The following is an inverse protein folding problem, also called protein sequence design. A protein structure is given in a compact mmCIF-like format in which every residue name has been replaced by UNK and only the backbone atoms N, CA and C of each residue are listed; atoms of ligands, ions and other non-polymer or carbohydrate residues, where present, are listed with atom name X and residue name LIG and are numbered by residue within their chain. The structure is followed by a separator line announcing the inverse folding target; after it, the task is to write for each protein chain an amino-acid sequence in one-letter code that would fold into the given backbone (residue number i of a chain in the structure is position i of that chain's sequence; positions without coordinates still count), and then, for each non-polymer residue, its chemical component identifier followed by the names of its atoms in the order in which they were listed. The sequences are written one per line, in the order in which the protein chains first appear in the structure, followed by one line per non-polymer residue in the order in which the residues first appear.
data_IF_597399373660
#
_entry.id   IF_597399373660
#
_cell.length_a   1.000
_cell.length_b   1.000
_cell.length_c   1.000
_cell.angle_alpha   90.00
_cell.angle_beta   90.00
_cell.angle_gamma   90.00
#
_symmetry.space_group_name_H-M   'P 1'
#
loop_
_entity.id
_entity.type
_entity.pdbx_description
1 polymer ?
#
# COMPACT_ATOMS: atom_id res chain seq x y z
N UNK A 1 -21.41 -7.60 3.28
CA UNK A 1 -20.68 -9.04 3.66
C UNK A 1 -19.86 -9.46 2.59
N UNK A 2 -18.17 -9.87 2.84
CA UNK A 2 -17.51 -10.09 1.78
C UNK A 2 -17.87 -11.57 1.49
N UNK A 3 -17.95 -12.02 0.22
CA UNK A 3 -17.91 -13.10 -0.52
C UNK A 3 -16.77 -13.58 -0.87
N UNK A 4 -15.97 -14.86 -1.24
CA UNK A 4 -15.07 -15.33 -1.69
C UNK A 4 -15.59 -16.28 -3.14
N UNK A 5 -15.35 -16.09 -4.19
CA UNK A 5 -15.18 -17.25 -5.14
C UNK A 5 -13.98 -17.42 -5.77
N UNK A 6 -13.67 -19.01 -5.89
CA UNK A 6 -12.85 -19.26 -6.62
C UNK A 6 -12.59 -19.97 -7.88
N UNK A 7 -12.15 -19.86 -8.68
CA UNK A 7 -11.79 -21.19 -9.74
C UNK A 7 -11.10 -22.24 -8.88
N UNK A 8 -10.86 -23.74 -9.50
CA UNK A 8 -10.54 -24.89 -8.58
C UNK A 8 -8.82 -24.55 -8.67
N UNK A 9 -8.55 -23.90 -9.24
CA UNK A 9 -6.75 -24.01 -8.94
C UNK A 9 -6.62 -22.98 -7.92
N UNK A 10 -7.34 -21.96 -7.32
CA UNK A 10 -7.25 -21.30 -6.41
C UNK A 10 -7.86 -21.14 -5.30
N UNK A 11 -8.72 -22.39 -5.19
CA UNK A 11 -9.71 -22.86 -3.88
C UNK A 11 -9.00 -22.65 -2.54
N UNK A 12 -7.78 -22.95 -2.50
CA UNK A 12 -6.72 -22.74 -0.85
C UNK A 12 -6.50 -21.91 -0.51
N UNK A 13 -6.57 -20.92 -1.88
CA UNK A 13 -6.00 -19.45 -1.29
C UNK A 13 -7.26 -18.77 -1.40
N UNK A 14 -8.19 -18.82 -1.33
CA UNK A 14 -9.70 -18.31 -1.04
C UNK A 14 -10.34 -18.87 -0.38
N UNK A 15 -9.91 -19.85 0.15
CA UNK A 15 -10.62 -20.67 1.55
C UNK A 15 -9.62 -19.77 2.82
N UNK A 16 -8.22 -19.49 2.71
CA UNK A 16 -7.62 -19.06 3.34
C UNK A 16 -7.63 -17.44 3.71
N UNK A 17 -8.05 -17.09 2.35
CA UNK A 17 -8.09 -15.43 2.70
C UNK A 17 -9.49 -15.18 3.12
N UNK A 18 -10.82 -16.21 3.48
CA UNK A 18 -12.06 -16.08 3.91
C UNK A 18 -11.69 -16.20 5.33
N UNK A 19 -11.03 -16.91 5.86
CA UNK A 19 -10.77 -17.05 7.07
C UNK A 19 -10.15 -15.98 7.67
N UNK A 20 -8.79 -14.93 7.10
CA UNK A 20 -8.59 -14.26 7.80
C UNK A 20 -9.90 -13.02 7.33
N UNK A 21 -10.52 -12.79 6.71
CA UNK A 21 -11.44 -12.00 6.22
C UNK A 21 -12.21 -11.96 7.43
N UNK A 22 -12.58 -12.53 8.01
CA UNK A 22 -13.87 -13.48 9.06
C UNK A 22 -13.14 -12.53 10.62
N UNK A 23 -11.71 -13.27 10.61
CA UNK A 23 -10.86 -12.91 11.84
C UNK A 23 -10.56 -11.03 11.84
N UNK A 24 -10.33 -10.22 11.02
CA UNK A 24 -10.15 -8.90 10.51
C UNK A 24 -11.31 -7.95 10.65
N UNK A 25 -11.04 -6.57 10.49
CA UNK A 25 -12.08 -5.64 10.60
C UNK A 25 -12.93 -5.64 9.28
N UNK A 26 -12.43 -6.15 7.90
CA UNK A 26 -13.40 -6.31 6.84
C UNK A 26 -14.62 -7.31 6.92
N UNK A 27 -14.49 -8.00 8.41
CA UNK A 27 -15.59 -8.62 9.13
C UNK A 27 -16.74 -7.46 9.09
N UNK A 28 -16.65 -6.34 9.40
CA UNK A 28 -17.50 -5.34 9.50
C UNK A 28 -18.41 -4.54 8.43
N UNK A 29 -17.76 -4.84 7.03
CA UNK A 29 -18.22 -4.22 5.85
C UNK A 29 -19.85 -4.75 5.76
N UNK A 30 -20.11 -3.74 5.23
CA UNK A 30 -21.68 -3.04 5.39
C UNK A 30 -22.42 -3.80 3.66
N UNK A 31 -21.28 -3.46 2.75
CA UNK A 31 -21.48 -3.71 1.46
C UNK A 31 -21.33 -5.41 0.41
N UNK A 32 -21.87 -5.23 -0.09
CA UNK A 32 -22.07 -6.66 -0.45
C UNK A 32 -20.79 -6.82 -1.73
N UNK A 33 -19.46 -7.25 -1.33
CA UNK A 33 -18.74 -7.53 -2.28
C UNK A 33 -17.94 -8.75 -2.32
N UNK A 34 -17.69 -8.81 -3.91
CA UNK A 34 -17.69 -10.12 -4.34
C UNK A 34 -15.97 -10.14 -4.58
N UNK A 35 -15.09 -11.19 -3.58
CA UNK A 35 -13.63 -11.15 -4.43
C UNK A 35 -13.76 -12.63 -5.10
N UNK A 36 -13.48 -12.27 -6.46
CA UNK A 36 -12.73 -13.23 -7.20
C UNK A 36 -11.86 -13.65 -7.61
N UNK A 37 -11.14 -15.51 -7.09
CA UNK A 37 -9.98 -15.91 -7.83
C UNK A 37 -10.23 -16.56 -9.11
N UNK A 38 -10.19 -15.57 -10.28
CA UNK A 38 -9.69 -16.17 -11.62
C UNK A 38 -8.59 -15.93 -12.27
N UNK A 39 -8.09 -17.10 -13.16
CA UNK A 39 -7.31 -16.60 -14.26
C UNK A 39 -6.24 -16.44 -13.88
N UNK A 40 -5.46 -16.42 -12.54
CA UNK A 40 -4.11 -15.65 -12.13
C UNK A 40 -4.74 -14.52 -11.28
N UNK A 41 -6.03 -14.10 -11.74
CA UNK A 41 -6.60 -12.20 -11.43
C UNK A 41 -7.27 -12.58 -10.11
N UNK A 42 -7.04 -11.00 -9.00
CA UNK A 42 -8.32 -10.95 -8.27
C UNK A 42 -8.80 -9.84 -8.80
N UNK A 43 -10.25 -10.35 -8.72
CA UNK A 43 -11.17 -8.85 -9.18
C UNK A 43 -11.67 -8.55 -7.49
N UNK A 44 -12.13 -7.61 -7.72
CA UNK A 44 -13.76 -7.07 -6.79
C UNK A 44 -14.58 -7.00 -7.26
N UNK A 45 -15.78 -6.74 -7.20
CA UNK A 45 -17.11 -6.37 -7.54
C UNK A 45 -17.90 -5.97 -6.17
N UNK A 46 -18.58 -4.54 -6.32
CA UNK A 46 -19.32 -4.33 -5.39
C UNK A 46 -20.82 -4.58 -6.05
N UNK A 47 -21.65 -5.46 -5.48
CA UNK A 47 -22.88 -5.81 -6.18
C UNK A 47 -23.73 -4.61 -5.33
N UNK A 48 -23.76 -3.98 -4.30
CA UNK A 48 -24.64 -3.34 -3.62
C UNK A 48 -24.72 -1.93 -4.81
N UNK A 49 -23.39 -1.86 -6.00
CA UNK A 49 -23.61 -0.50 -7.33
C UNK A 49 -23.61 -0.80 -8.12
N UNK A 50 -24.16 -2.01 -8.34
CA UNK A 50 -23.76 -3.29 -9.98
C UNK A 50 -22.77 -2.27 -10.51
N UNK A 51 -21.91 -2.36 -10.03
CA UNK A 51 -20.58 -2.05 -10.49
C UNK A 51 -19.67 -3.32 -10.38
N UNK A 52 -18.59 -3.19 -11.45
CA UNK A 52 -17.96 -4.56 -11.29
C UNK A 52 -16.17 -3.67 -11.83
N UNK A 53 -15.58 -3.86 -10.91
CA UNK A 53 -14.31 -3.65 -10.65
C UNK A 53 -13.08 -4.37 -11.10
N UNK A 54 -12.37 -4.51 -11.99
CA UNK A 54 -11.14 -5.11 -12.30
C UNK A 54 -10.15 -4.68 -11.39
N UNK A 55 -9.40 -4.87 -10.21
CA UNK A 55 -8.15 -3.86 -9.79
C UNK A 55 -6.90 -4.82 -10.46
N UNK A 56 -6.25 -4.67 -11.50
CA UNK A 56 -5.28 -5.35 -11.98
C UNK A 56 -3.90 -5.05 -11.49
N UNK A 57 -3.39 -6.02 -10.57
CA UNK A 57 -2.34 -5.95 -10.26
C UNK A 57 -1.43 -5.66 -11.27
N UNK A 58 -1.33 -6.42 -12.59
CA UNK A 58 -0.61 -6.72 -13.62
C UNK A 58 -0.77 -5.68 -14.56
N UNK A 59 -0.75 -4.46 -14.41
CA UNK A 59 -0.08 -3.19 -15.79
C UNK A 59 0.99 -3.03 -15.63
N UNK A 60 1.78 -2.94 -16.99
CA UNK A 60 3.07 -2.43 -16.86
C UNK A 60 2.75 -0.68 -16.46
N UNK A 61 3.07 -0.64 -15.43
CA UNK A 61 3.33 0.60 -15.08
C UNK A 61 3.94 1.87 -15.71
N UNK A 62 3.26 2.74 -16.87
CA UNK A 62 4.44 3.96 -17.15
C UNK A 62 4.78 4.40 -15.76
N UNK A 63 5.52 4.65 -15.65
CA UNK A 63 6.80 5.38 -14.38
C UNK A 63 7.55 6.63 -15.04
N UNK A 64 6.61 7.48 -15.41
CA UNK A 64 6.11 9.12 -15.42
C UNK A 64 7.48 9.86 -14.43
N UNK A 65 7.66 9.44 -13.14
CA UNK A 65 7.73 10.12 -11.76
C UNK A 65 9.44 9.66 -11.19
N UNK A 66 9.97 8.55 -12.01
CA UNK A 66 11.53 7.96 -11.36
C UNK A 66 12.41 9.25 -10.89
N UNK A 67 12.21 10.72 -11.27
CA UNK A 67 13.14 11.47 -11.33
C UNK A 67 12.77 11.82 -9.89
N UNK A 68 11.24 11.98 -9.20
CA UNK A 68 11.72 12.24 -8.44
C UNK A 68 12.00 11.32 -6.96
N UNK A 69 11.90 10.59 -7.14
CA UNK A 69 12.13 9.03 -6.16
C UNK A 69 13.88 9.37 -5.94
N UNK A 70 14.32 9.50 -7.59
CA UNK A 70 15.99 9.51 -7.41
C UNK A 70 16.66 10.77 -6.83
N UNK A 71 15.66 12.32 -6.83
CA UNK A 71 16.16 12.73 -5.69
C UNK A 71 16.05 12.79 -3.99
N UNK A 72 14.99 11.51 -3.91
CA UNK A 72 14.89 11.83 -2.78
C UNK A 72 15.71 10.58 -1.92
N UNK A 73 15.67 9.42 -2.78
CA UNK A 73 16.49 7.96 -2.18
C UNK A 73 17.50 7.75 -3.30
N UNK A 74 18.37 9.21 -2.68
CA UNK A 74 19.58 9.16 -3.37
C UNK A 74 20.74 7.88 -2.92
N UNK A 75 20.83 7.24 -1.77
CA UNK A 75 21.72 6.51 -1.65
C UNK A 75 21.14 5.10 -2.43
N UNK A 76 22.15 4.76 -3.67
CA UNK A 76 22.01 3.89 -4.32
C UNK A 76 21.86 2.50 -3.36
N UNK A 77 21.30 1.41 -3.67
CA UNK A 77 20.81 -0.22 -3.34
C UNK A 77 20.46 -0.09 -1.74
N UNK A 78 19.96 1.04 -1.45
CA UNK A 78 19.07 1.12 -0.43
C UNK A 78 17.91 0.12 0.08
N UNK A 79 17.96 0.16 1.29
CA UNK A 79 16.57 -1.34 1.79
C UNK A 79 15.85 -0.33 2.29
N UNK A 80 14.85 -0.45 1.90
CA UNK A 80 13.68 0.63 2.46
C UNK A 80 12.41 0.02 3.09
N UNK A 81 12.14 0.51 3.78
CA UNK A 81 10.63 -0.40 4.55
C UNK A 81 9.60 0.79 3.20
N UNK A 82 8.38 0.32 3.14
CA UNK A 82 7.28 0.87 2.57
C UNK A 82 6.18 0.02 3.60
N UNK A 83 5.90 1.10 4.82
CA UNK A 83 4.94 0.85 5.83
C UNK A 83 3.41 1.20 5.27
N UNK A 84 2.93 1.16 3.84
CA UNK A 84 2.26 1.63 3.67
C UNK A 84 1.93 1.20 2.09
N UNK A 85 2.12 -0.15 1.78
CA UNK A 85 2.12 -1.08 0.75
C UNK A 85 1.06 -0.84 -0.03
N UNK A 86 -0.21 -0.84 0.39
CA UNK A 86 -1.23 -0.88 -0.88
C UNK A 86 -1.22 -1.73 -1.73
N UNK A 87 -1.51 -1.37 -3.32
CA UNK A 87 -1.25 -1.69 -4.48
C UNK A 87 0.25 -1.58 -4.87
N UNK A 88 1.56 -1.53 -4.06
CA UNK A 88 2.68 -1.36 -4.62
C UNK A 88 3.27 -0.60 -5.64
N UNK A 89 2.27 0.68 -5.85
CA UNK A 89 2.31 1.58 -7.08
C UNK A 89 4.52 1.90 -7.14
N UNK A 90 4.43 2.91 -5.63
CA UNK A 90 5.12 3.45 -5.27
C UNK A 90 6.33 2.61 -4.96
N UNK A 91 6.11 1.15 -4.41
CA UNK A 91 6.83 0.40 -4.19
C UNK A 91 7.96 -0.15 -4.98
N UNK A 92 6.93 -0.47 -6.60
CA UNK A 92 7.53 -1.27 -7.68
C UNK A 92 8.63 0.26 -8.36
N UNK A 93 8.34 1.51 -8.23
CA UNK A 93 9.15 2.46 -9.11
C UNK A 93 10.66 2.44 -8.05
N UNK A 94 10.65 2.04 -6.66
CA UNK A 94 11.58 2.50 -6.10
C UNK A 94 12.12 1.01 -6.72
N UNK A 95 11.67 -0.71 -6.35
CA UNK A 95 12.49 -1.82 -6.95
C UNK A 95 13.08 -1.23 -8.21
N UNK A 96 12.65 -0.49 -9.32
CA UNK A 96 12.96 -0.67 -10.45
C UNK A 96 14.17 0.33 -10.24
N UNK A 97 14.67 1.60 -9.29
CA UNK A 97 15.35 2.48 -9.37
C UNK A 97 16.86 1.57 -8.58
N UNK A 98 16.55 0.27 -8.28
CA UNK A 98 17.62 -0.60 -7.78
C UNK A 98 17.75 -1.21 -6.42
N UNK A 99 16.25 -0.60 -5.74
CA UNK A 99 16.22 -0.45 -4.05
C UNK A 99 15.88 -1.68 -4.02
N UNK A 100 15.83 -2.41 -2.56
CA UNK A 100 15.54 -3.69 -2.30
C UNK A 100 14.38 -3.06 -1.05
N UNK A 101 13.19 -3.64 -1.43
CA UNK A 101 11.87 -3.25 -0.51
C UNK A 101 11.26 -3.94 0.41
N UNK A 102 10.93 -3.85 1.92
CA UNK A 102 10.36 -4.56 2.14
C UNK A 102 8.82 -3.70 2.35
N UNK A 103 7.90 -4.43 2.53
CA UNK A 103 6.77 -3.66 2.33
C UNK A 103 5.89 -4.61 3.16
N UNK A 104 4.77 -3.45 3.93
CA UNK A 104 3.73 -3.81 5.05
C UNK A 104 2.33 -3.55 4.56
N UNK A 105 1.79 -4.43 4.91
CA UNK A 105 -0.34 -4.06 4.19
C UNK A 105 -0.94 -5.26 5.04
N UNK A 106 -1.76 -4.38 5.76
CA UNK A 106 -3.10 -4.81 7.42
C UNK A 106 -4.07 -5.15 6.26
N UNK A 107 -4.10 -4.75 5.07
CA UNK A 107 -5.55 -5.66 4.36
C UNK A 107 -5.30 -6.73 3.64
N UNK A 108 -5.76 -8.17 4.11
CA UNK A 108 -5.84 -9.02 4.05
C UNK A 108 -6.26 -9.04 2.48
N UNK A 109 -6.97 -8.42 1.62
CA UNK A 109 -7.54 -8.44 0.24
C UNK A 109 -6.28 -7.81 -0.35
N UNK A 110 -6.12 -6.94 -0.28
CA UNK A 110 -4.35 -6.64 -0.73
C UNK A 110 -3.11 -7.00 -1.00
N UNK A 111 -3.04 -7.50 0.22
CA UNK A 111 -1.94 -9.10 0.55
C UNK A 111 -2.24 -9.80 -0.63
N UNK A 112 -3.51 -10.61 -0.65
CA UNK A 112 -3.41 -11.34 -1.52
C UNK A 112 -3.53 -10.92 -2.73
N UNK A 113 -3.97 -9.86 -3.80
CA UNK A 113 -3.56 -8.92 -4.73
C UNK A 113 -1.83 -9.36 -4.95
N UNK A 114 -1.17 -8.77 -4.12
CA UNK A 114 -0.08 -8.62 -3.98
C UNK A 114 0.98 -9.54 -4.23
N UNK A 115 0.34 -10.42 -3.28
CA UNK A 115 1.38 -11.98 -3.51
C UNK A 115 1.24 -12.46 -4.71
N UNK A 116 -0.05 -12.68 -5.09
CA UNK A 116 -0.35 -13.43 -6.41
C UNK A 116 0.03 -12.51 -7.34
N UNK A 117 0.63 -10.99 -7.71
CA UNK A 117 1.43 -10.39 -8.37
C UNK A 117 2.63 -10.50 -8.66
N UNK A 118 3.18 -10.68 -7.14
CA UNK A 118 4.89 -10.79 -6.83
C UNK A 118 5.16 -12.47 -7.00
N UNK A 119 4.25 -13.62 -6.77
CA UNK A 119 4.64 -14.81 -7.10
C UNK A 119 5.03 -15.50 -8.73
N UNK A 120 4.40 -14.31 -9.39
CA UNK A 120 5.06 -14.37 -10.98
C UNK A 120 5.74 -13.52 -11.27
N UNK A 121 6.32 -12.53 -10.44
CA UNK A 121 7.43 -11.55 -10.48
C UNK A 121 8.35 -11.42 -9.77
N UNK A 122 9.04 -12.85 -9.61
CA UNK A 122 9.87 -13.31 -8.80
C UNK A 122 11.34 -12.65 -8.93
N UNK A 123 11.62 -12.28 -9.57
CA UNK A 123 12.55 -11.42 -10.18
C UNK A 123 13.23 -9.76 -9.24
N UNK A 124 11.95 -9.34 -8.78
CA UNK A 124 11.42 -8.23 -8.20
C UNK A 124 12.02 -8.45 -6.31
N UNK A 125 13.11 -7.36 -6.06
CA UNK A 125 13.65 -7.25 -4.58
C UNK A 125 12.47 -6.39 -3.75
N UNK A 126 11.32 -7.36 -3.85
CA UNK A 126 10.00 -6.96 -3.23
C UNK A 126 10.05 -7.80 -1.90
N UNK A 127 9.91 -7.89 -0.33
CA UNK A 127 9.43 -9.11 0.50
C UNK A 127 8.17 -8.43 0.94
N UNK A 128 6.82 -9.09 0.87
CA UNK A 128 5.79 -8.72 1.14
C UNK A 128 5.27 -8.89 2.42
N UNK A 129 4.95 -8.36 3.52
CA UNK A 129 4.73 -8.87 4.98
C UNK A 129 3.26 -8.37 5.24
N UNK A 130 2.65 -9.45 5.78
CA UNK A 130 1.12 -9.32 6.32
C UNK A 130 1.04 -8.48 7.72
N UNK A 131 0.58 -7.49 8.09
CA UNK A 131 0.72 -7.19 9.22
C UNK A 131 0.67 -5.91 9.35
N UNK A 132 0.57 -4.49 10.95
CA UNK A 132 0.65 -3.49 10.94
C UNK A 132 1.51 -2.66 11.50
N UNK A 133 1.74 -1.97 10.44
CA UNK A 133 3.17 -1.20 10.26
C UNK A 133 3.92 -0.46 12.06
N UNK A 134 2.69 0.07 12.50
CA UNK A 134 3.50 -0.09 14.06
C UNK A 134 3.84 -1.20 14.87
N UNK A 135 3.16 -1.96 14.95
CA UNK A 135 3.40 -3.18 15.90
C UNK A 135 4.68 -3.84 14.99
N UNK A 136 4.98 -3.45 13.58
CA UNK A 136 6.64 -4.35 13.09
C UNK A 136 7.42 -2.82 13.20
N UNK A 137 7.02 -1.94 13.33
CA UNK A 137 8.60 -0.74 13.42
C UNK A 137 8.47 -0.91 15.27
N UNK A 138 7.66 -1.11 15.99
CA UNK A 138 7.74 -1.37 17.58
C UNK A 138 8.63 -2.60 18.05
N UNK A 139 8.56 -3.83 17.22
CA UNK A 139 9.12 -4.87 17.81
C UNK A 139 10.22 -5.84 16.34
N UNK A 140 10.57 -4.57 15.71
CA UNK A 140 11.48 -4.91 14.33
C UNK A 140 13.14 -4.66 15.55
N UNK A 141 14.27 -5.05 15.36
CA UNK A 141 15.53 -4.88 15.30
C UNK A 141 15.98 -4.12 14.55
N UNK A 142 15.71 -4.56 13.15
CA UNK A 142 16.17 -3.58 11.88
C UNK A 142 16.40 -2.64 11.71
N UNK A 143 17.09 -1.80 11.01
CA UNK A 143 17.39 -0.56 11.09
C UNK A 143 17.14 -0.41 8.77
N UNK A 144 16.38 0.35 8.81
CA UNK A 144 16.55 0.42 7.10
C UNK A 144 17.25 1.71 6.75
N UNK A 145 17.44 1.97 5.43
CA UNK A 145 18.29 2.92 4.92
C UNK A 145 16.96 4.23 4.90
N UNK A 146 16.20 3.74 4.75
CA UNK A 146 14.83 4.76 3.91
C UNK A 146 13.54 4.26 4.89
N UNK A 147 12.24 4.76 5.05
CA UNK A 147 11.02 4.01 6.00
C UNK A 147 10.35 5.48 4.77
N UNK A 148 9.38 4.82 4.40
CA UNK A 148 8.70 5.08 3.06
C UNK A 148 6.57 4.98 3.87
N UNK A 149 6.29 6.31 3.78
CA UNK A 149 4.97 6.13 4.01
C UNK A 149 3.75 6.86 3.40
N UNK A 150 2.97 6.40 2.36
CA UNK A 150 2.24 6.76 1.63
C UNK A 150 0.15 6.27 2.02
N UNK A 151 0.03 7.64 3.31
CA UNK A 151 -1.45 7.33 3.97
C UNK A 151 -2.26 8.15 3.03
N UNK A 152 -2.65 7.01 2.12
CA UNK A 152 -3.73 7.69 0.79
C UNK A 152 -5.28 8.51 1.12
N UNK A 153 -5.49 7.80 2.50
CA UNK A 153 -6.73 7.95 2.98
C UNK A 153 -6.97 9.28 3.78
N UNK A 154 -6.80 10.24 3.37
CA UNK A 154 -7.33 10.91 3.69
C UNK A 154 -9.02 11.99 3.42
N UNK A 155 -9.81 11.79 4.56
CA UNK A 155 -11.16 11.92 4.07
C UNK A 155 -11.24 13.51 3.84
N UNK A 156 -10.86 14.17 3.28
CA UNK A 156 -11.14 15.55 2.73
C UNK A 156 -12.23 15.49 1.86
N UNK A 157 -13.78 16.01 1.82
CA UNK A 157 -14.86 16.03 0.64
C UNK A 157 -14.22 16.36 -0.70
N UNK A 158 -13.56 15.69 -1.97
CA UNK A 158 -13.81 16.20 -3.14
C UNK A 158 -14.64 16.10 -3.98
N UNK A 159 -14.73 17.81 -4.81
CA UNK A 159 -15.83 17.50 -5.81
C UNK A 159 -15.60 16.55 -6.87
N UNK A 160 -14.82 16.41 -6.80
CA UNK A 160 -14.44 15.29 -8.04
C UNK A 160 -14.27 13.95 -7.43
N UNK A 161 -15.09 12.91 -8.74
CA UNK A 161 -15.77 10.98 -8.04
C UNK A 161 -14.02 10.83 -8.33
N UNK A 162 -13.95 9.91 -7.48
CA UNK A 162 -12.92 9.35 -7.24
C UNK A 162 -12.65 8.40 -8.77
N UNK A 163 -11.67 7.76 -9.09
CA UNK A 163 -10.98 6.61 -9.85
C UNK A 163 -12.00 5.51 -9.03
N UNK A 164 -12.68 4.52 -10.20
CA UNK A 164 -13.23 3.35 -9.90
C UNK A 164 -12.10 2.86 -8.53
N UNK A 165 -11.19 2.61 -8.97
CA UNK A 165 -10.34 2.11 -8.19
C UNK A 165 -9.92 2.26 -6.69
N UNK A 166 -9.98 3.82 -6.30
CA UNK A 166 -9.88 4.11 -5.25
C UNK A 166 -11.48 3.89 -4.50
N UNK A 167 -12.64 3.88 -5.43
CA UNK A 167 -13.76 4.02 -4.33
C UNK A 167 -14.11 2.22 -3.71
N UNK A 168 -13.35 1.14 -4.32
CA UNK A 168 -12.99 -0.19 -3.41
C UNK A 168 -11.99 -0.05 -2.53
N UNK A 169 -10.62 0.54 -2.73
CA UNK A 169 -9.66 0.99 -1.78
C UNK A 169 -10.41 1.44 -0.78
N UNK A 170 -11.19 2.78 -0.50
CA UNK A 170 -11.82 3.66 0.62
C UNK A 170 -12.52 2.42 1.44
N UNK A 171 -13.38 1.19 0.73
CA UNK A 171 -14.12 0.16 1.24
C UNK A 171 -13.22 -0.28 2.15
N UNK A 172 -12.44 -1.12 1.58
CA UNK A 172 -11.80 -1.95 2.22
C UNK A 172 -10.73 -1.80 2.95
N UNK A 173 -10.26 -0.55 2.85
CA UNK A 173 -9.12 -0.16 4.01
C UNK A 173 -9.37 0.71 5.25
N UNK A 174 -8.85 0.62 6.29
CA UNK A 174 -9.62 1.47 7.56
C UNK A 174 -8.84 3.00 7.67
N UNK A 175 -10.02 3.57 8.12
CA UNK A 175 -9.80 4.91 7.92
C UNK A 175 -8.82 6.19 8.35
N UNK A 176 -7.80 5.31 9.23
CA UNK A 176 -7.04 6.14 9.92
C UNK A 176 -6.11 5.46 10.34
N UNK A 177 -4.54 5.77 9.86
CA UNK A 177 -3.35 5.33 10.24
C UNK A 177 -3.13 6.98 10.91
N UNK A 178 -2.64 6.82 12.50
CA UNK A 178 -1.80 7.97 13.16
C UNK A 178 -0.54 8.36 12.06
N UNK A 179 -0.95 9.01 11.36
CA UNK A 179 0.82 9.09 10.62
C UNK A 179 1.55 9.93 11.15
N UNK A 180 1.52 11.03 12.20
CA UNK A 180 2.86 11.50 12.76
C UNK A 180 3.30 10.32 13.88
N UNK A 181 2.55 9.57 14.63
CA UNK A 181 3.39 8.36 15.28
C UNK A 181 3.77 7.43 14.30
N UNK A 182 3.55 7.13 13.87
CA UNK A 182 4.41 6.41 12.25
C UNK A 182 5.36 6.71 12.24
N UNK A 183 5.45 8.52 11.59
CA UNK A 183 6.78 9.07 11.41
C UNK A 183 7.71 8.75 12.48
N UNK A 184 7.03 9.59 13.78
CA UNK A 184 7.66 9.21 14.85
C UNK A 184 8.82 7.80 15.51
N UNK A 185 8.04 6.42 14.92
CA UNK A 185 8.37 5.42 15.43
C UNK A 185 9.59 5.34 14.20
N UNK A 186 9.23 5.37 12.98
CA UNK A 186 10.14 5.49 11.52
C UNK A 186 11.15 5.98 12.39
N UNK A 187 11.88 7.28 12.87
CA UNK A 187 12.96 8.13 12.72
C UNK A 187 14.14 7.16 13.45
N UNK A 188 13.57 6.51 14.14
CA UNK A 188 14.58 5.55 15.48
C UNK A 188 14.44 4.17 14.51
N UNK A 189 14.70 4.02 13.24
CA UNK A 189 14.63 2.67 12.57
C UNK A 189 15.16 3.16 11.09
N UNK A 190 15.26 4.78 11.09
CA UNK A 190 16.13 4.73 9.69
C UNK A 190 17.42 5.12 9.50
N UNK A 191 18.19 5.04 8.52
CA UNK A 191 19.85 5.76 8.79
C UNK A 191 19.90 6.87 7.81
N UNK A 192 18.87 7.13 6.77
CA UNK A 192 18.89 7.99 5.82
C UNK A 192 17.82 9.16 6.29
N UNK A 193 16.48 8.61 6.15
CA UNK A 193 15.33 9.42 5.92
C UNK A 193 14.25 8.56 6.35
N UNK A 194 12.67 9.14 7.12
CA UNK A 194 11.75 9.37 7.20
C UNK A 194 10.67 9.97 5.82
N UNK A 195 10.63 9.37 4.78
CA UNK A 195 9.34 10.21 3.82
C UNK A 195 8.47 9.88 4.09
N UNK A 196 7.37 11.15 4.32
CA UNK A 196 5.94 10.62 3.89
C UNK A 196 5.78 11.60 2.56
N UNK A 197 4.80 10.90 1.74
CA UNK A 197 4.31 11.54 0.95
C UNK A 197 2.61 12.03 1.00
N UNK A 198 2.19 13.46 0.74
CA UNK A 198 1.19 13.97 1.31
C UNK A 198 0.50 14.45 0.18
N UNK A 199 -0.94 14.51 0.19
CA UNK A 199 -1.84 16.28 -0.99
C UNK A 199 -1.01 17.15 -0.69
N UNK A 200 -0.75 18.04 -1.74
CA UNK A 200 -0.03 19.34 -1.40
C UNK A 200 -0.17 20.06 -0.03
N UNK A 201 -2.31 20.09 0.26
CA UNK A 201 -2.19 21.07 1.13
C UNK A 201 -2.48 20.34 2.23
N UNK A 202 -2.20 19.39 2.38
CA UNK A 202 -2.18 18.61 3.90
C UNK A 202 -1.54 19.00 5.08
N UNK A 203 -1.64 19.16 6.13
CA UNK A 203 -0.88 19.51 7.06
C UNK A 203 -0.30 18.80 8.12
N UNK A 204 0.99 18.18 7.82
CA UNK A 204 1.64 17.52 9.04
C UNK A 204 1.56 17.90 10.31
N UNK A 205 1.35 17.50 11.03
CA UNK A 205 1.57 18.27 12.61
C UNK A 205 3.07 17.82 13.02
N UNK A 206 4.33 17.37 12.15
CA UNK A 206 5.11 17.66 12.40
C UNK A 206 5.74 18.03 11.38
N UNK A 207 7.16 18.77 12.17
CA UNK A 207 8.02 19.54 10.91
C UNK A 207 8.90 18.50 10.14
N UNK A 208 9.07 18.92 8.69
CA UNK A 208 9.88 18.10 8.31
C UNK A 208 11.39 19.10 8.13
N UNK A 209 12.34 18.35 7.83
CA UNK A 209 13.26 19.15 7.77
C UNK A 209 13.46 19.91 6.30
N UNK A 210 12.79 18.92 5.41
CA UNK A 210 12.88 19.60 3.86
C UNK A 210 11.38 19.15 3.14
N UNK A 211 10.97 19.66 2.02
CA UNK A 211 9.87 19.01 1.12
C UNK A 211 9.98 19.51 0.18
N UNK A 212 10.22 18.43 -1.00
CA UNK A 212 9.50 17.95 -1.79
C UNK A 212 8.25 18.30 -2.65
N UNK A 213 8.21 19.52 -3.20
CA UNK A 213 6.56 19.44 -4.10
C UNK A 213 6.44 19.52 -5.76
N UNK A 214 5.54 18.38 -5.67
CA UNK A 214 5.10 18.41 -7.34
C UNK A 214 3.58 19.35 -7.80
N UNK A 215 2.82 19.36 -8.60
CA UNK A 215 1.84 19.53 -9.13
C UNK A 215 1.14 19.16 -8.26
N UNK A 216 0.90 17.83 -7.76
CA UNK A 216 -0.65 16.70 -6.77
C UNK A 216 -0.15 16.60 -5.46
N UNK A 217 1.36 16.57 -5.52
CA UNK A 217 1.16 15.90 -3.62
C UNK A 217 2.93 16.50 -3.45
N UNK A 218 3.04 16.52 -2.15
CA UNK A 218 4.33 16.85 -1.62
C UNK A 218 5.23 15.77 -1.28
N UNK A 219 6.20 15.40 -1.21
CA UNK A 219 6.99 14.30 0.18
C UNK A 219 7.62 15.13 1.25
N UNK A 220 7.24 14.87 2.33
CA UNK A 220 7.90 15.35 3.49
C UNK A 220 9.19 14.69 3.86
N UNK A 221 10.00 15.26 4.09
CA UNK A 221 11.86 14.58 4.74
C UNK A 221 11.99 14.72 5.87
N UNK A 222 12.08 13.58 6.98
CA UNK A 222 12.56 14.05 8.23
C UNK A 222 14.00 12.60 8.42
N UNK A 223 14.91 13.51 8.97
CA UNK A 223 15.85 12.99 9.65
C UNK A 223 16.19 13.41 11.03
#
# INVERSE_FOLDING_TARGET
MIKIESDCLHEKEAKNLQLIIQQSFLSNIKDNLVVKFFNDQILIENQSQNSHYTIEVNHPYQFDDTDIFNKIFTKKNSRILDCTGGLCKDTLKLEKLGHSITVIEENPIIIAMVRTFLNRNKHLKITLLYGNSFDYLKYCDYCYDYIYIDTMFNNKKNTAKPKKDMEILRLICKEKILKNNLIKLSLNKCTQAVVSKDRRQDMIGLKPNYKIKTKLVSYSIFK
#
